data_IF_043094469032
#
_entry.id   IF_043094469032
#
_cell.length_a   1.000
_cell.length_b   1.000
_cell.length_c   1.000
_cell.angle_alpha   90.00
_cell.angle_beta   90.00
_cell.angle_gamma   90.00
#
_symmetry.space_group_name_H-M   'P 1'
#
loop_
_entity.id
_entity.type
_entity.pdbx_description
1 polymer ?
#
# COMPACT_ATOMS: atom_id res chain seq x y z
N UNK A 1 22.59 0.81 17.23
CA UNK A 1 21.58 -0.12 16.13
C UNK A 1 20.68 0.70 15.71
N UNK A 2 20.26 0.74 14.27
CA UNK A 2 19.35 1.34 13.69
C UNK A 2 17.74 0.32 14.15
N UNK A 3 16.94 1.02 14.75
CA UNK A 3 15.97 0.22 14.98
C UNK A 3 15.08 -0.40 14.08
N UNK A 4 15.05 -1.32 13.82
CA UNK A 4 14.74 -2.23 12.45
C UNK A 4 13.21 -3.28 12.89
N UNK A 5 11.98 -3.05 12.34
CA UNK A 5 10.84 -3.83 12.29
C UNK A 5 10.66 -4.30 10.90
N UNK A 6 10.20 -5.56 10.77
CA UNK A 6 9.30 -5.62 9.50
C UNK A 6 8.25 -6.46 9.72
N UNK A 7 6.88 -6.70 9.08
CA UNK A 7 6.45 -7.82 9.17
C UNK A 7 6.42 -9.01 9.24
N UNK A 8 5.64 -9.94 10.24
CA UNK A 8 6.13 -11.52 10.05
C UNK A 8 5.73 -11.85 9.06
N UNK A 9 6.13 -12.77 8.36
CA UNK A 9 6.34 -12.75 6.80
C UNK A 9 5.74 -14.65 6.34
N UNK A 10 4.70 -14.93 6.09
CA UNK A 10 4.40 -16.07 5.17
C UNK A 10 4.07 -14.99 3.47
N UNK A 11 5.33 -15.77 2.83
CA UNK A 11 5.01 -15.73 1.13
C UNK A 11 4.61 -14.61 0.56
N UNK A 12 4.52 -13.14 1.56
CA UNK A 12 4.63 -11.98 0.63
C UNK A 12 5.59 -11.64 -0.67
N UNK A 13 4.63 -11.66 -1.74
CA UNK A 13 5.44 -11.75 -3.02
C UNK A 13 4.96 -10.08 -4.13
N UNK A 14 5.60 -9.42 -4.60
CA UNK A 14 5.26 -8.45 -5.28
C UNK A 14 4.43 -8.74 -6.42
N UNK A 15 3.76 -7.55 -6.93
CA UNK A 15 2.49 -7.95 -8.05
C UNK A 15 2.81 -6.63 -9.00
N UNK A 16 2.89 -7.03 -10.36
CA UNK A 16 2.62 -5.44 -11.13
C UNK A 16 1.29 -4.97 -11.46
N UNK A 17 1.40 -3.89 -11.53
CA UNK A 17 0.20 -3.64 -11.47
C UNK A 17 -0.64 -3.59 -13.07
N UNK A 18 -1.69 -3.97 -13.58
CA UNK A 18 -1.89 -4.42 -14.82
C UNK A 18 -1.94 -3.67 -16.05
N UNK A 19 -2.94 -1.94 -15.71
CA UNK A 19 -2.64 -1.31 -16.22
C UNK A 19 -2.07 0.29 -15.27
N UNK A 20 -1.91 1.37 -15.26
CA UNK A 20 -1.63 2.70 -15.00
C UNK A 20 -2.23 3.38 -13.88
N UNK A 21 -3.83 2.21 -13.57
CA UNK A 21 -4.77 3.00 -12.47
C UNK A 21 -4.95 1.60 -11.15
N UNK A 22 -3.84 1.32 -11.90
CA UNK A 22 -4.54 -0.18 -10.64
C UNK A 22 -3.28 -0.56 -9.14
N UNK A 23 -2.27 0.47 -9.17
CA UNK A 23 -1.58 0.17 -7.91
C UNK A 23 -2.03 -0.96 -6.93
N UNK A 24 -3.57 0.22 -6.63
CA UNK A 24 -4.23 0.14 -5.06
C UNK A 24 -4.72 -1.56 -5.75
N UNK A 25 -5.48 -1.88 -6.80
CA UNK A 25 -5.86 -3.52 -6.80
C UNK A 25 -4.79 -4.18 -6.56
N UNK A 26 -3.37 -4.41 -7.11
CA UNK A 26 -2.33 -4.93 -7.35
C UNK A 26 -1.79 -5.27 -5.54
N UNK A 27 -1.59 -3.71 -5.15
CA UNK A 27 -1.51 -3.78 -3.43
C UNK A 27 -2.52 -4.35 -2.53
N UNK A 28 -3.37 -4.72 -2.63
CA UNK A 28 -4.58 -5.36 -1.98
C UNK A 28 -4.22 -6.81 -2.14
N UNK A 29 -4.23 -7.23 -3.20
CA UNK A 29 -3.72 -8.90 -3.76
C UNK A 29 -2.57 -9.23 -3.34
N UNK A 30 -1.47 -7.97 -2.94
CA UNK A 30 -0.27 -8.47 -2.24
C UNK A 30 -0.71 -8.48 -0.81
N UNK A 31 -1.40 -7.71 0.02
CA UNK A 31 -1.95 -7.89 1.22
C UNK A 31 -2.47 -9.39 1.29
N UNK A 32 -3.58 -9.74 0.78
CA UNK A 32 -4.60 -11.62 0.70
C UNK A 32 -3.37 -12.18 0.55
N UNK A 33 -2.13 -12.19 -0.20
CA UNK A 33 -1.31 -13.13 -0.28
C UNK A 33 -0.41 -13.60 1.20
N UNK A 34 0.11 -12.12 1.72
CA UNK A 34 0.32 -12.29 2.87
C UNK A 34 -0.14 -12.92 3.81
N UNK A 35 -1.37 -12.76 3.94
CA UNK A 35 -2.32 -13.40 5.04
C UNK A 35 -2.78 -14.66 4.66
N UNK A 36 -2.01 -15.04 3.21
CA UNK A 36 -2.01 -16.64 3.65
C UNK A 36 -3.44 -17.17 2.71
N UNK A 37 -4.24 -15.93 1.90
CA UNK A 37 -5.03 -16.34 1.21
C UNK A 37 -4.86 -17.41 -0.27
N UNK A 38 -5.81 -18.01 -0.64
CA UNK A 38 -5.31 -19.09 -2.05
C UNK A 38 -5.21 -18.10 -3.13
N UNK A 39 -4.12 -18.22 -3.98
CA UNK A 39 -3.69 -16.84 -5.00
C UNK A 39 -4.97 -16.62 -6.22
N UNK A 40 -6.22 -18.06 -6.52
CA UNK A 40 -6.84 -18.16 -7.42
C UNK A 40 -8.24 -17.87 -7.05
N UNK A 41 -8.15 -17.50 -5.78
CA UNK A 41 -9.35 -16.57 -4.86
C UNK A 41 -9.10 -15.26 -4.97
N UNK A 42 -7.90 -14.49 -4.51
CA UNK A 42 -7.61 -13.34 -4.03
C UNK A 42 -8.40 -12.57 -5.01
N UNK A 43 -7.98 -12.34 -6.12
CA UNK A 43 -9.01 -11.39 -6.93
C UNK A 43 -10.43 -11.21 -7.21
N UNK A 44 -11.01 -12.44 -7.06
CA UNK A 44 -12.61 -12.72 -7.06
C UNK A 44 -12.60 -12.11 -5.75
N UNK A 45 -12.09 -12.53 -5.10
CA UNK A 45 -12.48 -11.90 -3.43
C UNK A 45 -12.52 -10.57 -3.34
N UNK A 46 -11.34 -9.63 -4.16
CA UNK A 46 -11.15 -8.13 -3.51
C UNK A 46 -12.10 -7.39 -5.01
N UNK A 47 -12.60 -8.20 -5.87
CA UNK A 47 -13.41 -7.70 -6.74
C UNK A 47 -14.98 -7.53 -6.36
N UNK A 48 -15.19 -8.63 -6.03
CA UNK A 48 -16.61 -9.10 -5.05
C UNK A 48 -17.15 -8.44 -4.34
N UNK A 49 -15.84 -8.32 -3.20
CA UNK A 49 -15.93 -7.93 -1.76
C UNK A 49 -16.19 -6.05 -2.49
N UNK A 50 -15.34 -5.22 -2.90
CA UNK A 50 -15.42 -3.90 -3.23
C UNK A 50 -16.90 -3.73 -4.02
N UNK A 51 -17.36 -4.24 -5.20
CA UNK A 51 -18.71 -4.22 -5.74
C UNK A 51 -19.50 -4.27 -4.35
N UNK A 52 -19.89 -5.37 -3.72
CA UNK A 52 -20.79 -5.41 -3.07
C UNK A 52 -20.38 -4.35 -2.22
N UNK A 53 -19.50 -3.54 -1.77
CA UNK A 53 -19.42 -2.57 -0.54
C UNK A 53 -19.68 -0.91 -1.54
N UNK A 54 -20.38 -0.92 -2.50
CA UNK A 54 -20.85 -0.02 -3.61
C UNK A 54 -19.22 0.72 -3.99
N UNK A 55 -18.58 0.56 -4.10
CA UNK A 55 -17.40 0.90 -4.54
C UNK A 55 -17.14 0.91 -6.03
N UNK A 56 -17.33 2.38 -7.05
CA UNK A 56 -17.49 1.94 -8.33
C UNK A 56 -16.13 1.21 -9.02
N UNK A 57 -15.49 0.48 -9.47
CA UNK A 57 -14.71 -0.55 -9.63
C UNK A 57 -14.46 -0.27 -10.59
N UNK A 58 -15.76 0.06 -11.38
CA UNK A 58 -15.63 0.10 -13.19
C UNK A 58 -14.58 2.10 -13.39
N UNK A 59 -15.36 2.76 -12.57
CA UNK A 59 -14.41 4.11 -12.48
C UNK A 59 -12.83 3.73 -11.98
N UNK A 60 -13.09 2.97 -10.99
CA UNK A 60 -11.60 3.08 -10.28
C UNK A 60 -10.86 2.39 -11.26
N UNK A 61 -10.76 1.45 -11.89
CA UNK A 61 -10.14 0.73 -13.10
C UNK A 61 -9.78 1.79 -14.07
N UNK A 62 -10.84 2.85 -14.71
CA UNK A 62 -10.20 4.03 -15.81
C UNK A 62 -9.09 5.14 -14.72
N UNK A 63 -9.96 5.47 -13.26
CA UNK A 63 -9.38 6.73 -12.78
C UNK A 63 -8.48 6.27 -11.65
N UNK A 64 -8.20 5.43 -11.23
CA UNK A 64 -7.77 4.87 -10.14
C UNK A 64 -8.38 4.75 -9.17
N UNK A 65 -8.66 3.99 -7.66
CA UNK A 65 -9.32 3.88 -6.40
C UNK A 65 -8.88 5.86 -5.85
N UNK A 66 -10.26 6.24 -5.35
CA UNK A 66 -10.17 7.56 -5.09
C UNK A 66 -9.77 7.36 -3.43
N UNK A 67 -9.14 8.65 -3.06
CA UNK A 67 -8.68 8.58 -1.61
C UNK A 67 -10.16 8.25 -0.57
N UNK A 68 -10.99 9.66 -0.93
CA UNK A 68 -12.19 9.44 -0.28
C UNK A 68 -12.92 7.75 0.38
N UNK A 69 -12.28 7.26 -1.02
CA UNK A 69 -12.85 5.64 -1.15
C UNK A 69 -11.46 4.43 -0.13
N UNK A 70 -10.88 4.65 -0.31
CA UNK A 70 -9.85 4.38 0.56
C UNK A 70 -10.24 3.55 1.46
N UNK A 71 -11.01 4.58 2.50
CA UNK A 71 -11.17 4.18 3.67
C UNK A 71 -12.53 2.82 3.57
N UNK A 72 -13.51 3.04 2.96
CA UNK A 72 -14.25 2.81 2.72
C UNK A 72 -14.25 0.79 1.82
N UNK A 73 -12.91 1.05 1.14
CA UNK A 73 -12.65 -0.02 0.33
C UNK A 73 -12.40 -0.98 1.29
N UNK A 74 -10.91 -0.68 2.45
CA UNK A 74 -10.77 -1.56 3.36
C UNK A 74 -11.14 -2.23 4.03
N UNK A 75 -12.18 -0.98 4.73
CA UNK A 75 -12.84 -1.70 6.01
C UNK A 75 -13.87 -2.72 5.30
N UNK A 76 -14.29 -2.55 4.29
CA UNK A 76 -14.93 -4.01 3.26
C UNK A 76 -14.11 -5.28 2.94
N UNK A 77 -13.03 -4.94 2.45
CA UNK A 77 -11.86 -6.01 2.90
C UNK A 77 -11.58 -6.87 3.80
N UNK A 78 -12.25 -6.30 4.93
CA UNK A 78 -11.56 -6.99 6.62
C UNK A 78 -10.63 -6.34 6.73
N UNK A 79 -9.77 -4.92 5.98
CA UNK A 79 -8.95 -4.39 6.46
C UNK A 79 -9.07 -3.86 7.66
N UNK A 80 -8.26 -3.63 8.79
CA UNK A 80 -8.71 -2.81 10.01
C UNK A 80 -7.72 -1.25 9.63
N UNK A 81 -9.19 -0.33 9.62
CA UNK A 81 -8.13 1.16 8.79
C UNK A 81 -8.08 1.97 10.08
N UNK A 82 -6.77 2.16 10.30
CA UNK A 82 -6.00 3.58 11.00
C UNK A 82 -6.10 5.02 10.31
N UNK A 83 -6.96 5.69 10.67
CA UNK A 83 -6.73 7.13 10.40
C UNK A 83 -5.46 7.79 11.43
N UNK A 84 -4.01 7.84 10.93
CA UNK A 84 -3.56 8.66 12.10
C UNK A 84 -3.85 10.61 11.04
N UNK A 85 -3.33 11.53 12.29
CA UNK A 85 -3.17 12.41 12.32
C UNK A 85 -1.54 12.93 11.46
N UNK A 86 -1.63 13.99 11.11
CA UNK A 86 -0.15 14.33 10.47
C UNK A 86 0.52 14.88 11.56
N UNK A 87 2.23 14.99 11.71
CA UNK A 87 3.13 14.15 10.62
C UNK A 87 2.95 12.78 10.76
N UNK A 88 3.19 11.69 9.94
CA UNK A 88 3.65 10.54 9.77
C UNK A 88 4.90 10.39 10.54
N UNK A 89 4.80 9.72 11.10
CA UNK A 89 6.34 9.32 12.15
C UNK A 89 6.43 8.23 11.33
N UNK A 90 8.69 7.96 11.36
CA UNK A 90 8.88 6.79 11.78
C UNK A 90 8.75 5.48 12.80
N UNK A 91 8.34 5.84 13.95
CA UNK A 91 7.59 5.46 15.22
C UNK A 91 6.44 4.91 14.53
N UNK A 92 5.49 5.60 14.28
CA UNK A 92 4.46 5.24 13.49
C UNK A 92 3.99 3.83 12.41
N UNK A 93 5.03 4.41 11.79
CA UNK A 93 5.40 3.07 10.81
C UNK A 93 5.68 1.54 11.03
N UNK A 94 7.00 1.56 12.01
CA UNK A 94 7.26 1.01 13.00
C UNK A 94 6.57 0.03 13.41
N UNK A 95 5.84 0.42 14.48
CA UNK A 95 4.92 -0.15 15.09
C UNK A 95 4.00 -1.21 14.29
N UNK A 96 3.27 -0.26 13.36
CA UNK A 96 2.19 -1.31 11.87
C UNK A 96 3.03 -2.29 11.72
N UNK A 97 4.30 -2.32 11.12
CA UNK A 97 5.03 -3.20 10.52
C UNK A 97 4.78 -4.21 11.54
N UNK A 98 5.07 -4.30 12.47
CA UNK A 98 5.33 -5.51 13.21
C UNK A 98 4.24 -6.37 13.35
N UNK A 99 2.70 -5.99 12.96
CA UNK A 99 1.93 -6.52 12.79
C UNK A 99 0.90 -6.82 11.50
N UNK A 100 1.90 -6.46 10.43
CA UNK A 100 1.33 -6.73 8.85
C UNK A 100 1.90 -5.96 7.93
N UNK A 101 1.97 -6.22 6.55
CA UNK A 101 2.24 -5.20 5.63
C UNK A 101 1.41 -4.04 5.96
N UNK A 102 1.93 -2.52 4.90
CA UNK A 102 0.91 -1.63 5.51
C UNK A 102 0.70 -0.85 3.98
N UNK A 103 -0.39 -1.49 3.63
CA UNK A 103 -0.87 -1.18 2.38
C UNK A 103 -0.85 0.56 2.17
N UNK A 104 -0.06 1.34 1.53
CA UNK A 104 0.30 2.66 2.15
C UNK A 104 -0.41 3.98 0.80
N UNK A 105 -1.22 4.65 0.90
CA UNK A 105 -0.96 5.59 -0.20
C UNK A 105 -0.53 6.87 0.07
N UNK A 106 0.53 7.46 -1.20
CA UNK A 106 0.81 8.57 -1.13
C UNK A 106 0.67 9.01 -2.10
N UNK A 107 1.70 10.48 -2.34
CA UNK A 107 2.22 10.90 -3.42
C UNK A 107 3.85 10.37 -4.11
N UNK A 108 4.40 9.91 -4.58
CA UNK A 108 5.60 9.55 -4.83
C UNK A 108 5.87 9.99 -6.52
N UNK A 109 4.86 10.60 -6.68
CA UNK A 109 5.25 11.03 -8.75
C UNK A 109 4.22 12.17 -8.36
N UNK A 110 4.69 13.18 -9.68
CA UNK A 110 4.12 14.01 -9.96
C UNK A 110 2.97 13.91 -10.32
N UNK A 111 1.68 14.46 -9.11
CA UNK A 111 0.64 14.79 -9.20
C UNK A 111 -0.28 14.11 -9.20
N UNK A 112 0.36 12.34 -8.80
CA UNK A 112 -0.76 11.38 -9.17
C UNK A 112 -0.14 10.31 -7.76
N UNK A 113 -1.16 9.98 -6.99
CA UNK A 113 -1.16 9.23 -6.07
C UNK A 113 -1.02 7.70 -6.47
N UNK A 114 -0.13 7.15 -5.84
CA UNK A 114 0.20 5.84 -6.08
C UNK A 114 -0.05 5.05 -4.77
N UNK A 115 0.29 3.88 -4.79
CA UNK A 115 0.23 2.77 -3.47
C UNK A 115 1.63 2.17 -3.54
N UNK A 116 2.19 1.94 -2.78
CA UNK A 116 3.27 1.23 -2.05
C UNK A 116 2.69 0.20 -1.07
N UNK A 117 3.03 -1.27 -0.97
CA UNK A 117 3.04 -2.32 0.46
C UNK A 117 4.26 -2.10 0.75
N UNK A 118 4.60 -1.29 2.64
CA UNK A 118 5.45 -1.56 3.24
C UNK A 118 5.48 -2.44 3.75
N UNK A 119 6.70 -3.02 4.28
CA UNK A 119 7.17 -4.14 4.94
C UNK A 119 8.02 -4.08 5.63
N UNK A 120 8.98 -3.32 5.72
CA UNK A 120 10.13 -3.26 6.59
C UNK A 120 10.42 -1.43 7.19
N UNK A 121 10.68 -1.53 8.19
CA UNK A 121 10.83 0.03 8.74
C UNK A 121 12.17 -0.04 9.38
N UNK A 122 13.57 0.68 9.59
CA UNK A 122 14.64 1.43 10.09
C UNK A 122 14.04 2.90 10.54
N UNK A 123 15.10 3.62 10.77
CA UNK A 123 15.47 4.59 10.90
C UNK A 123 15.53 5.46 9.68
N UNK A 124 16.73 4.53 8.78
CA UNK A 124 17.23 5.53 7.85
C UNK A 124 16.44 5.20 6.32
N UNK A 125 15.92 3.86 6.37
CA UNK A 125 15.29 3.48 4.82
C UNK A 125 13.91 2.51 5.50
N UNK A 126 12.94 2.28 4.54
CA UNK A 126 11.71 1.56 4.53
C UNK A 126 12.06 0.08 3.14
N UNK A 127 11.72 -0.69 3.52
CA UNK A 127 11.24 -1.98 2.92
C UNK A 127 9.71 -1.88 1.86
N UNK A 128 9.86 -2.00 1.13
CA UNK A 128 8.50 -1.85 0.23
C UNK A 128 8.32 -2.82 -0.99
N UNK A 129 7.49 -2.95 -1.60
CA UNK A 129 7.09 -3.82 -2.88
C UNK A 129 6.06 -2.68 -3.91
N UNK A 130 6.86 -2.09 -5.12
CA UNK A 130 6.04 -1.07 -5.83
C UNK A 130 5.66 -2.00 -6.94
N UNK A 131 3.54 -1.54 -7.35
CA UNK A 131 3.31 -2.20 -8.29
C UNK A 131 3.95 -1.86 -10.03
N UNK A 132 4.25 -0.13 -9.38
CA UNK A 132 5.00 0.42 -10.80
C UNK A 132 6.29 -0.63 -11.53
N UNK A 133 6.27 -0.66 -12.77
CA UNK A 133 7.76 -0.77 -13.43
C UNK A 133 7.31 -0.44 -14.45
N UNK A 134 8.85 0.13 -15.14
CA UNK A 134 9.13 0.84 -15.85
C UNK A 134 9.49 0.27 -17.29
N UNK A 135 10.13 -0.88 -16.92
CA UNK A 135 10.40 -1.41 -18.56
C UNK A 135 10.15 -3.01 -18.19
N UNK A 136 9.99 -3.59 -17.07
CA UNK A 136 9.93 -5.25 -17.02
C UNK A 136 8.64 -5.19 -15.79
N UNK A 137 7.36 -5.99 -16.05
CA UNK A 137 6.69 -6.22 -14.67
C UNK A 137 7.20 -7.29 -13.76
N UNK A 138 8.58 -7.98 -13.83
CA UNK A 138 9.30 -8.70 -12.95
C UNK A 138 9.68 -7.47 -12.06
N UNK A 139 9.93 -6.39 -12.20
CA UNK A 139 11.24 -5.29 -11.18
C UNK A 139 9.47 -4.89 -10.02
N UNK A 140 8.47 -5.14 -10.23
CA UNK A 140 7.50 -5.30 -9.47
C UNK A 140 6.94 -6.52 -8.08
N UNK A 141 8.09 -7.10 -9.22
CA UNK A 141 7.79 -8.67 -8.03
C UNK A 141 9.67 -8.76 -6.99
N UNK A 142 10.07 -7.18 -7.19
CA UNK A 142 10.94 -7.93 -5.99
C UNK A 142 10.66 -6.21 -5.40
N UNK A 143 11.48 -6.08 -3.66
CA UNK A 143 11.14 -5.98 -2.82
C UNK A 143 12.22 -4.64 -3.23
N UNK A 144 11.99 -3.81 -3.17
CA UNK A 144 12.53 -2.41 -2.97
C UNK A 144 12.81 -1.67 -1.54
N UNK A 145 14.26 -0.48 -1.37
CA UNK A 145 14.65 0.11 -0.25
C UNK A 145 14.25 1.58 -0.78
N UNK A 146 13.84 2.36 0.02
CA UNK A 146 13.79 3.94 -0.17
C UNK A 146 14.41 4.27 1.07
N UNK A 147 14.84 5.79 1.38
CA UNK A 147 15.03 6.28 2.49
C UNK A 147 14.05 6.93 3.40
N UNK A 148 13.86 6.70 4.72
CA UNK A 148 12.75 6.96 4.92
C UNK A 148 12.05 8.46 4.86
N UNK A 149 13.12 9.27 4.86
CA UNK A 149 12.19 10.97 4.22
C UNK A 149 11.46 10.98 3.35
N UNK A 150 12.45 10.25 1.87
CA UNK A 150 11.78 9.69 0.85
C UNK A 150 9.95 9.17 0.80
N UNK A 151 10.11 8.19 1.31
CA UNK A 151 8.66 7.50 1.97
C UNK A 151 7.62 8.65 2.40
N UNK A 152 8.17 9.13 3.63
CA UNK A 152 7.06 10.00 4.38
C UNK A 152 7.18 11.59 3.38
N UNK A 153 7.96 12.30 3.02
CA UNK A 153 7.61 13.77 2.73
C UNK A 153 7.97 13.79 1.13
N UNK A 154 8.98 12.57 0.47
CA UNK A 154 8.92 12.52 -0.88
C UNK A 154 9.99 13.27 -1.00
N UNK A 155 10.02 14.60 -2.09
CA UNK A 155 10.97 15.04 -2.72
C UNK A 155 10.61 16.54 -1.89
N UNK A 156 9.47 16.76 -1.46
CA UNK A 156 8.63 18.15 -0.67
C UNK A 156 8.44 19.49 -1.55
N UNK A 157 8.09 18.91 -2.59
CA UNK A 157 7.68 19.79 -4.43
C UNK A 157 6.77 18.59 -5.23
N UNK A 158 6.95 17.80 -6.04
CA UNK A 158 6.51 17.20 -6.65
C UNK A 158 5.88 15.93 -6.29
N UNK A 159 7.02 15.30 -5.58
CA UNK A 159 6.37 13.95 -4.80
C UNK A 159 6.19 14.85 -3.18
N UNK A 160 5.13 14.43 -2.53
CA UNK A 160 5.06 14.91 -0.83
C UNK A 160 4.81 13.47 -0.13
N UNK A 161 4.92 12.05 -0.51
CA UNK A 161 5.16 10.92 0.07
C UNK A 161 3.81 11.03 0.80
N UNK A 162 3.97 10.74 1.90
CA UNK A 162 2.82 10.21 3.21
C UNK A 162 2.35 11.76 3.29
N UNK A 163 3.07 12.36 3.32
CA UNK A 163 2.67 13.81 4.03
C UNK A 163 1.40 14.27 2.91
N UNK A 164 1.29 13.85 1.86
CA UNK A 164 0.07 14.18 0.85
C UNK A 164 -1.33 14.07 1.23
N UNK A 165 -1.47 12.81 2.46
CA UNK A 165 -3.14 12.20 2.47
C UNK A 165 -3.22 13.37 3.62
N UNK A 166 -3.99 14.13 3.60
CA UNK A 166 -4.38 14.97 4.86
C UNK A 166 -5.18 14.03 6.19
N UNK A 167 -5.55 12.77 5.34
CA UNK A 167 -5.81 11.94 6.83
C UNK A 167 -5.15 10.32 5.72
N UNK A 168 -4.21 9.78 6.22
CA UNK A 168 -3.86 8.74 6.19
C UNK A 168 -4.13 7.37 6.19
N UNK A 169 -4.78 6.23 5.90
CA UNK A 169 -5.17 5.17 6.17
C UNK A 169 -4.67 3.74 6.04
N UNK A 170 -3.58 3.53 6.60
CA UNK A 170 -2.72 2.68 6.50
C UNK A 170 -3.96 1.36 6.60
N UNK A 171 -3.70 0.63 5.81
CA UNK A 171 -4.46 -0.42 5.41
C UNK A 171 -4.35 -1.89 6.35
N UNK A 172 -4.23 -2.40 7.13
CA UNK A 172 -3.91 -3.33 8.09
C UNK A 172 -4.58 -4.37 8.17
N UNK A 173 -3.93 -5.74 8.20
CA UNK A 173 -4.49 -6.89 8.79
C UNK A 173 -4.20 -7.27 10.64
N UNK A 174 -4.84 -7.12 11.18
CA UNK A 174 -4.49 -7.69 12.30
C UNK A 174 -5.15 -8.78 12.75
N UNK A 175 -4.17 -9.99 13.20
CA UNK A 175 -4.63 -11.13 13.99
C UNK A 175 -5.63 -10.78 15.29
#
# INVERSE_FOLDING_TARGET
MSDYSRCPNPKLRGEPQSIASMCWFAGYTMMFRWRGMEEKLIRNHVWNTLEAAGIDVKSAKTTGLKLKDNKAAGMALGLKVRGYGQPVTVHNLRELVRHSPVWATGRWFENTNHVYVITGVSDDWVEYYDPWYDHNPTEAMDMRRATTEWILQGDGKSATGLAHTFQWFPLQFFE
#
